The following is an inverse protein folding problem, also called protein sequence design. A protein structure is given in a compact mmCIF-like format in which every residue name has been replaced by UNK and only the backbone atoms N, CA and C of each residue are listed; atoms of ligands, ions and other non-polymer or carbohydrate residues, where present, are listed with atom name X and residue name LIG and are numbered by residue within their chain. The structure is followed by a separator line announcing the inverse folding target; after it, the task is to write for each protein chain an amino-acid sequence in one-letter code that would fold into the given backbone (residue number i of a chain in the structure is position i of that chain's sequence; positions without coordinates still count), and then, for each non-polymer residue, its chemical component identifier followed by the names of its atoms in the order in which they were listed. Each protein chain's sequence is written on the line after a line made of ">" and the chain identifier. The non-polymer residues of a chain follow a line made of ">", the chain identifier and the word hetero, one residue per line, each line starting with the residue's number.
data_IF_684083018605
#
_entry.id   IF_684083018605
#
_cell.length_a   1.000
_cell.length_b   1.000
_cell.length_c   1.000
_cell.angle_alpha   90.00
_cell.angle_beta   90.00
_cell.angle_gamma   90.00
#
_symmetry.space_group_name_H-M   'P 1'
#
loop_
_entity.id
_entity.type
_entity.pdbx_description
1 polymer ?
#
# COMPACT_ATOMS: atom_id res chain seq x y z
N UNK A 1 -16.10 12.12 -12.47
CA UNK A 1 -15.65 12.30 -11.71
C UNK A 1 -15.54 11.65 -10.31
N UNK A 2 -14.37 11.74 -9.65
CA UNK A 2 -14.39 10.85 -8.20
C UNK A 2 -14.93 11.66 -7.45
N UNK A 3 -15.90 10.95 -6.48
CA UNK A 3 -16.30 11.58 -5.35
C UNK A 3 -15.35 11.65 -4.12
N UNK A 4 -15.09 12.49 -3.84
CA UNK A 4 -13.61 12.84 -3.29
C UNK A 4 -14.20 12.70 -1.53
N UNK A 5 -15.56 12.87 -0.84
CA UNK A 5 -15.39 12.48 0.28
C UNK A 5 -15.64 11.15 0.84
N UNK A 6 -14.18 10.65 1.11
CA UNK A 6 -13.65 9.21 1.49
C UNK A 6 -14.22 8.83 2.94
N UNK A 7 -15.22 9.57 3.61
CA UNK A 7 -15.92 9.48 5.09
C UNK A 7 -16.77 9.05 5.28
N UNK A 8 -17.80 9.81 4.12
CA UNK A 8 -19.05 9.05 3.81
C UNK A 8 -19.40 7.72 3.97
N UNK A 9 -20.90 7.49 4.80
CA UNK A 9 -20.92 6.15 5.41
C UNK A 9 -21.25 5.08 4.41
N UNK A 10 -21.96 5.38 3.18
CA UNK A 10 -21.88 4.25 2.26
C UNK A 10 -20.45 3.86 1.64
N UNK A 11 -19.34 4.67 1.74
CA UNK A 11 -18.02 3.82 1.27
C UNK A 11 -17.70 2.90 2.51
N UNK A 12 -17.88 1.51 2.25
CA UNK A 12 -18.05 0.80 3.05
C UNK A 12 -16.67 0.46 3.20
N UNK A 13 -15.26 -0.17 4.13
CA UNK A 13 -14.23 -0.68 4.24
C UNK A 13 -13.44 -1.71 2.83
N UNK A 14 -14.63 -2.57 2.49
CA UNK A 14 -14.90 -3.34 0.78
C UNK A 14 -14.82 -2.57 0.27
N UNK A 15 -16.16 -1.87 -0.70
CA UNK A 15 -15.75 -0.91 -1.40
C UNK A 15 -14.61 0.52 -1.31
N UNK A 16 -14.27 0.89 -0.48
CA UNK A 16 -13.35 1.58 -0.66
C UNK A 16 -11.59 0.71 -1.02
N UNK A 17 -11.83 -0.52 -0.44
CA UNK A 17 -10.61 -1.56 -0.77
C UNK A 17 -10.43 -1.57 -2.83
N UNK A 18 -12.13 -1.94 -3.15
CA UNK A 18 -11.92 -2.32 -4.06
C UNK A 18 -11.71 -1.11 -5.04
N UNK A 19 -12.09 0.15 -5.12
CA UNK A 19 -11.57 1.61 -5.39
C UNK A 19 -10.47 1.87 -5.54
N UNK A 20 -9.79 1.74 -4.21
CA UNK A 20 -8.08 1.80 -4.25
C UNK A 20 -7.36 0.68 -4.94
N UNK A 21 -7.52 -0.34 -5.44
CA UNK A 21 -7.21 -1.75 -5.89
C UNK A 21 -7.53 -1.18 -7.66
N UNK A 22 -8.91 -0.91 -7.87
CA UNK A 22 -8.68 -0.30 -9.40
C UNK A 22 -8.00 1.39 -9.85
N UNK A 23 -7.78 2.30 -8.64
CA UNK A 23 -6.99 3.19 -8.63
C UNK A 23 -5.98 2.94 -8.94
N UNK A 24 -5.03 2.09 -7.81
CA UNK A 24 -3.24 1.92 -8.17
C UNK A 24 -3.29 1.09 -9.65
N UNK A 25 -4.30 0.03 -10.25
CA UNK A 25 -3.80 -0.54 -11.27
C UNK A 25 -3.84 0.69 -12.38
N UNK A 26 -5.15 1.44 -12.26
CA UNK A 26 -5.20 2.75 -13.39
C UNK A 26 -3.73 3.80 -13.30
N UNK A 27 -3.36 4.05 -12.05
CA UNK A 27 -1.78 5.02 -12.34
C UNK A 27 -0.99 4.25 -12.44
N UNK A 28 -0.94 3.26 -12.09
CA UNK A 28 0.58 2.56 -12.70
C UNK A 28 0.07 2.38 -14.89
N UNK A 29 -0.90 2.03 -15.07
CA UNK A 29 -1.16 1.67 -15.99
C UNK A 29 -1.08 3.14 -16.96
N UNK A 30 -0.82 4.38 -16.37
CA UNK A 30 -1.09 5.63 -16.95
C UNK A 30 0.40 5.99 -16.92
N UNK A 31 1.47 5.51 -16.08
CA UNK A 31 2.97 5.52 -16.52
C UNK A 31 3.30 4.34 -17.54
N UNK A 32 2.32 3.24 -18.15
CA UNK A 32 3.18 2.77 -19.27
C UNK A 32 2.99 1.33 -18.76
N UNK A 33 2.88 0.57 -17.57
CA UNK A 33 3.37 -0.65 -17.62
C UNK A 33 1.91 -1.51 -17.62
N UNK A 34 2.11 -2.73 -18.11
CA UNK A 34 1.18 -3.97 -18.15
C UNK A 34 0.45 -4.16 -17.14
N UNK A 35 -0.72 -4.48 -16.80
CA UNK A 35 -1.19 -5.07 -15.53
C UNK A 35 -2.27 -6.29 -15.31
N UNK A 36 -1.77 -6.91 -14.67
CA UNK A 36 -2.01 -8.41 -14.81
C UNK A 36 -2.81 -8.86 -13.44
N UNK A 37 -4.02 -9.51 -13.24
CA UNK A 37 -4.32 -9.90 -12.15
C UNK A 37 -4.70 -10.99 -11.64
N UNK A 38 -4.66 -11.90 -10.98
CA UNK A 38 -4.81 -13.08 -10.78
C UNK A 38 -6.62 -12.83 -10.73
N UNK A 39 -6.40 -14.76 -11.48
CA UNK A 39 -8.01 -15.12 -10.99
C UNK A 39 -8.48 -15.36 -9.56
N UNK A 40 -7.42 -15.87 -8.87
CA UNK A 40 -7.79 -16.69 -7.64
C UNK A 40 -7.28 -15.63 -6.80
N UNK A 41 -7.75 -14.87 -5.58
CA UNK A 41 -7.34 -14.12 -4.12
C UNK A 41 -6.25 -15.21 -3.69
N UNK A 42 -4.98 -14.74 -3.69
CA UNK A 42 -3.85 -15.48 -3.18
C UNK A 42 -2.77 -14.50 -2.96
N UNK A 43 -2.55 -15.30 -1.24
CA UNK A 43 -1.97 -14.24 -0.96
C UNK A 43 -1.75 -13.03 -0.06
N UNK A 44 -2.37 -12.06 -0.54
CA UNK A 44 -2.56 -10.91 -0.21
C UNK A 44 -1.86 -9.88 -1.36
N UNK A 45 -1.48 -10.84 -2.37
CA UNK A 45 -1.01 -9.66 -3.64
C UNK A 45 -2.29 -9.46 -4.67
N UNK A 46 -2.48 -8.57 -4.90
CA UNK A 46 -3.96 -7.32 -5.42
C UNK A 46 -3.76 -7.75 -6.66
N UNK A 47 -2.24 -7.37 -7.08
CA UNK A 47 -2.21 -7.50 -9.10
C UNK A 47 -0.44 -7.29 -8.57
N UNK A 48 -0.16 -7.46 -10.25
CA UNK A 48 0.93 -7.68 -10.67
C UNK A 48 1.24 -6.66 -12.07
N UNK A 49 2.12 -5.66 -11.86
CA UNK A 49 2.66 -5.11 -13.13
C UNK A 49 4.25 -5.20 -13.80
N UNK A 50 3.98 -4.71 -14.99
CA UNK A 50 5.07 -5.59 -15.33
C UNK A 50 5.96 -4.18 -15.66
N UNK A 51 6.97 -3.84 -14.88
CA UNK A 51 8.07 -2.33 -15.06
C UNK A 51 9.26 -2.92 -15.69
N UNK A 52 10.11 -2.06 -16.02
CA UNK A 52 11.59 -1.76 -16.81
C UNK A 52 12.10 -2.89 -16.21
N UNK A 53 11.82 -2.90 -14.75
CA UNK A 53 12.90 -3.97 -13.74
C UNK A 53 11.78 -5.64 -13.65
N UNK A 54 11.22 -5.81 -14.56
CA UNK A 54 10.70 -7.23 -14.42
C UNK A 54 9.73 -7.04 -13.58
N UNK A 55 8.45 -8.32 -13.40
CA UNK A 55 7.22 -8.00 -12.58
C UNK A 55 6.84 -7.62 -11.24
N UNK A 56 6.63 -7.16 -11.14
CA UNK A 56 6.45 -6.56 -9.82
C UNK A 56 5.21 -7.01 -9.00
N UNK A 57 5.03 -6.79 -7.58
CA UNK A 57 3.87 -7.51 -6.97
C UNK A 57 3.91 -5.88 -6.13
N UNK A 58 2.37 -6.09 -6.18
CA UNK A 58 1.90 -5.30 -5.31
C UNK A 58 0.64 -5.14 -4.01
N UNK A 59 0.50 -5.32 -3.25
CA UNK A 59 -0.63 -5.13 -1.79
C UNK A 59 -1.24 -3.41 -1.96
N UNK A 60 -2.10 -3.70 -1.96
CA UNK A 60 -2.54 -2.01 -1.65
C UNK A 60 -3.40 -2.00 -0.62
N UNK A 61 -2.85 -0.85 0.32
CA UNK A 61 -3.72 -0.24 1.67
C UNK A 61 -4.02 1.01 1.11
N UNK A 62 -5.13 1.50 1.98
CA UNK A 62 -5.32 3.28 2.66
C UNK A 62 -5.50 3.74 3.78
N UNK A 63 -5.61 4.96 3.69
CA UNK A 63 -5.41 5.34 5.34
C UNK A 63 -6.38 6.55 4.58
N UNK A 64 -7.75 6.62 5.85
CA UNK A 64 -8.16 8.13 5.67
C UNK A 64 -8.52 8.04 6.86
N UNK A 65 -9.40 9.19 6.87
CA UNK A 65 -9.26 10.39 8.39
C UNK A 65 -9.66 9.63 9.54
N UNK A 66 -8.92 9.48 11.03
CA UNK A 66 -9.07 8.64 11.15
C UNK A 66 -8.33 7.49 11.96
N UNK A 67 -7.80 6.85 10.60
CA UNK A 67 -6.53 5.55 11.15
C UNK A 67 -5.42 6.04 10.79
N UNK A 68 -4.55 5.47 11.90
CA UNK A 68 -3.24 5.90 11.93
C UNK A 68 -2.43 4.75 12.15
N UNK A 69 -2.75 3.61 11.50
CA UNK A 69 -2.00 2.43 11.07
C UNK A 69 -2.51 1.35 10.36
N UNK A 70 -1.80 1.00 9.28
CA UNK A 70 -1.80 -0.41 8.40
C UNK A 70 -1.24 -1.45 8.36
N UNK A 71 -1.61 -2.34 8.00
CA UNK A 71 -0.37 -3.88 8.72
C UNK A 71 -0.56 -4.32 7.50
N UNK A 72 0.37 -5.52 6.99
CA UNK A 72 0.79 -6.33 5.89
C UNK A 72 0.66 -7.73 6.91
N UNK A 73 0.40 -8.98 6.90
CA UNK A 73 0.03 -10.44 7.79
C UNK A 73 1.62 -10.63 7.04
N UNK A 74 2.29 -10.93 8.30
CA UNK A 74 3.92 -11.92 8.11
C UNK A 74 3.43 -12.42 6.70
N UNK A 75 2.70 -13.82 6.71
CA UNK A 75 2.40 -14.72 5.96
C UNK A 75 2.32 -14.28 4.70
N UNK A 76 2.46 -13.17 4.16
CA UNK A 76 1.74 -12.65 2.85
C UNK A 76 2.47 -11.75 2.49
N UNK A 77 3.72 -11.23 3.37
CA UNK A 77 4.38 -10.16 2.96
C UNK A 77 5.59 -10.22 3.32
N UNK A 78 6.30 -10.79 2.71
CA UNK A 78 7.75 -11.31 2.65
C UNK A 78 8.53 -9.80 2.49
N UNK A 79 9.55 -9.17 3.32
CA UNK A 79 10.08 -8.11 3.85
C UNK A 79 11.41 -8.35 2.78
N UNK A 80 11.67 -9.88 2.39
CA UNK A 80 13.35 -10.44 2.12
C UNK A 80 12.90 -9.94 0.37
N UNK A 81 11.56 -9.83 -0.36
CA UNK A 81 11.23 -10.13 -1.43
C UNK A 81 11.49 -8.64 -2.28
N UNK A 82 11.90 -8.51 -3.17
CA UNK A 82 12.28 -7.00 -3.74
C UNK A 82 11.82 -6.61 -4.83
N UNK A 83 10.95 -7.77 -5.58
CA UNK A 83 9.88 -7.41 -6.35
C UNK A 83 8.77 -6.94 -5.65
N UNK A 84 8.16 -7.04 -4.12
CA UNK A 84 6.93 -6.47 -3.66
C UNK A 84 6.94 -5.10 -2.76
N UNK A 85 5.63 -4.56 -3.36
CA UNK A 85 5.60 -3.43 -2.99
C UNK A 85 4.05 -3.02 -1.81
N UNK A 86 4.35 -2.34 -1.16
CA UNK A 86 3.00 -2.22 -0.49
C UNK A 86 2.39 -0.31 -1.33
N UNK A 87 1.46 -0.59 -2.41
CA UNK A 87 1.03 0.60 -2.87
C UNK A 87 -0.14 1.17 -1.78
N UNK A 88 0.08 2.49 -1.20
CA UNK A 88 -0.34 3.21 -0.62
C UNK A 88 -1.08 4.14 -0.37
N UNK A 89 -2.33 4.55 -0.48
CA UNK A 89 -3.14 5.73 -0.54
C UNK A 89 -3.90 6.48 0.14
N UNK A 90 -3.24 7.61 0.80
CA UNK A 90 -3.56 8.62 1.62
C UNK A 90 -4.98 8.96 1.21
N UNK A 91 -5.75 8.87 1.60
CA UNK A 91 -7.40 10.09 1.39
C UNK A 91 -7.95 10.81 2.24
N UNK A 92 -7.53 12.18 1.81
CA UNK A 92 -7.77 13.37 2.57
C UNK A 92 -9.18 13.69 1.85
N UNK A 93 -10.37 14.09 2.72
CA UNK A 93 -11.64 14.80 1.92
C UNK A 93 -11.42 15.79 1.48
N UNK A 94 -12.36 15.52 -0.06
CA UNK A 94 -11.93 16.72 -0.73
C UNK A 94 -10.77 16.81 -1.61
N UNK A 95 -9.69 15.67 -1.61
CA UNK A 95 -8.46 15.63 -2.64
C UNK A 95 -8.53 14.34 -3.15
N UNK A 96 -7.71 14.35 -4.44
CA UNK A 96 -7.49 12.91 -5.22
C UNK A 96 -6.30 12.41 -3.89
N UNK A 97 -6.54 10.87 -4.52
CA UNK A 97 -5.36 10.07 -3.31
C UNK A 97 -4.26 10.62 -3.38
N UNK A 98 -3.42 10.58 -2.44
CA UNK A 98 -1.61 10.65 -2.68
C UNK A 98 -1.44 9.01 -2.45
N UNK A 99 -0.23 9.02 -3.12
CA UNK A 99 0.32 7.61 -3.97
C UNK A 99 1.36 7.69 -3.29
N UNK A 100 1.82 6.32 -2.74
CA UNK A 100 3.05 5.89 -2.17
C UNK A 100 3.79 4.76 -2.31
N UNK A 101 4.97 4.13 -2.94
CA UNK A 101 4.92 2.49 -2.89
C UNK A 101 6.19 2.82 -2.71
N UNK A 102 6.41 1.90 -1.33
CA UNK A 102 7.06 1.41 -0.32
C UNK A 102 7.45 -0.06 -0.81
N UNK A 103 8.75 -0.04 -0.87
CA UNK A 103 9.36 -1.43 -0.66
C UNK A 103 8.84 -2.17 0.05
N UNK A 104 8.71 -3.60 0.07
CA UNK A 104 8.63 -4.99 1.27
C UNK A 104 10.04 -4.40 1.94
N UNK A 105 11.16 -4.26 1.35
CA UNK A 105 12.49 -4.25 2.02
C UNK A 105 12.99 -3.21 2.88
N UNK A 106 11.98 -2.34 2.94
CA UNK A 106 12.05 -1.07 3.57
C UNK A 106 11.78 -1.22 5.17
N UNK A 107 11.22 -2.83 5.24
CA UNK A 107 10.83 -2.78 7.11
C UNK A 107 12.06 -3.76 7.25
N UNK A 108 13.36 -3.86 6.65
CA UNK A 108 14.03 -4.91 6.64
C UNK A 108 15.29 -4.27 6.80
N UNK A 109 15.72 -2.93 6.54
CA UNK A 109 16.23 -1.64 6.30
C UNK A 109 16.20 -0.31 6.79
N UNK A 110 14.76 -0.22 7.53
CA UNK A 110 14.52 0.92 8.22
C UNK A 110 14.82 0.61 9.66
N UNK A 111 15.47 1.68 10.59
CA UNK A 111 15.36 1.81 12.04
C UNK A 111 14.39 2.75 12.40
N UNK A 112 13.39 3.11 11.76
CA UNK A 112 12.55 4.52 12.27
C UNK A 112 11.13 3.68 12.74
N UNK A 113 10.64 4.23 13.27
CA UNK A 113 9.31 3.37 14.29
C UNK A 113 8.01 3.49 13.84
N UNK A 114 8.03 3.82 11.84
CA UNK A 114 7.03 4.00 11.57
C UNK A 114 7.28 2.85 10.93
N UNK A 115 8.00 2.08 10.62
CA UNK A 115 7.84 0.67 10.04
C UNK A 115 8.50 -0.53 10.69
N UNK A 116 7.02 -1.32 11.39
CA UNK A 116 6.75 -2.52 12.47
C UNK A 116 7.14 -3.13 12.09
N UNK A 117 6.98 -4.17 13.19
CA UNK A 117 6.66 -5.31 13.29
C UNK A 117 6.01 -6.25 14.41
N UNK A 118 4.78 -6.41 14.67
CA UNK A 118 4.36 -7.01 15.93
C UNK A 118 4.16 -8.88 15.71
N UNK A 119 4.79 -9.12 16.15
CA UNK A 119 4.84 -10.62 16.46
C UNK A 119 3.90 -10.98 17.36
N UNK A 120 3.27 -10.66 18.11
CA UNK A 120 1.84 -10.83 18.89
C UNK A 120 2.14 -12.19 19.53
N UNK A 121 3.10 -12.83 19.98
CA UNK A 121 3.30 -14.13 20.47
C UNK A 121 2.85 -14.52 21.79
N UNK A 122 1.92 -15.65 21.89
CA UNK A 122 0.70 -15.78 22.90
C UNK A 122 -0.19 -15.48 22.86
N UNK A 123 -0.20 -14.93 21.67
CA UNK A 123 -2.03 -13.76 21.62
C UNK A 123 -2.68 -14.41 20.25
N UNK A 124 -4.31 -14.33 20.29
CA UNK A 124 -4.67 -14.54 19.13
C UNK A 124 -4.36 -14.11 17.69
N UNK A 125 -3.94 -12.67 17.60
CA UNK A 125 -3.44 -11.92 16.42
C UNK A 125 -2.51 -12.69 15.82
N UNK A 126 -2.40 -12.56 14.43
CA UNK A 126 -1.19 -13.02 13.94
C UNK A 126 0.11 -11.84 14.13
N UNK A 127 1.36 -12.68 13.08
CA UNK A 127 2.23 -11.54 12.93
C UNK A 127 1.71 -10.81 11.93
N UNK A 128 2.44 -9.27 12.27
CA UNK A 128 2.44 -8.55 11.15
C UNK A 128 3.38 -7.13 10.80
N UNK A 129 3.53 -7.13 9.77
CA UNK A 129 4.21 -5.74 9.37
C UNK A 129 3.42 -4.89 9.33
N UNK A 130 3.74 -3.63 10.56
CA UNK A 130 2.94 -2.44 10.11
C UNK A 130 3.36 -1.29 9.43
N UNK A 131 2.68 -0.17 9.89
CA UNK A 131 3.01 1.61 8.99
C UNK A 131 2.10 2.32 9.94
N UNK A 132 2.83 3.13 11.07
CA UNK A 132 2.29 4.00 11.96
C UNK A 132 2.26 5.24 11.02
N UNK A 133 1.48 5.83 10.62
CA UNK A 133 0.87 7.01 9.64
C UNK A 133 0.33 8.15 10.58
N UNK A 134 1.04 8.87 11.11
CA UNK A 134 0.65 10.13 11.83
C UNK A 134 1.11 11.34 11.21
N UNK A 135 -0.05 12.74 11.52
CA UNK A 135 0.66 13.93 11.03
C UNK A 135 2.08 14.28 10.77
N UNK A 136 2.85 13.70 12.06
CA UNK A 136 4.51 13.82 11.87
C UNK A 136 5.01 12.99 11.58
N UNK A 137 4.64 11.70 10.82
CA UNK A 137 5.21 10.57 10.51
C UNK A 137 5.23 10.89 8.96
N UNK A 138 4.18 11.24 7.97
CA UNK A 138 4.08 11.97 6.89
C UNK A 138 4.86 12.23 5.91
N UNK A 139 5.91 13.21 6.89
CA UNK A 139 7.29 13.82 6.15
C UNK A 139 8.10 12.60 5.76
N UNK A 140 7.69 11.19 6.29
CA UNK A 140 9.16 10.62 6.32
C UNK A 140 8.62 9.58 5.51
N UNK A 141 7.56 9.45 5.07
CA UNK A 141 7.51 8.63 3.55
C UNK A 141 7.51 9.08 2.17
N UNK A 142 7.54 10.62 2.19
CA UNK A 142 7.47 11.42 1.24
C UNK A 142 8.32 10.92 0.12
N UNK A 143 9.56 10.39 0.38
CA UNK A 143 10.36 9.81 -0.24
C UNK A 143 10.02 8.58 -1.50
N UNK A 144 8.82 8.38 -0.68
CA UNK A 144 8.68 7.06 -1.10
C UNK A 144 7.71 7.44 -1.84
N UNK A 145 6.84 8.80 -2.40
CA UNK A 145 5.74 9.01 -3.34
C UNK A 145 6.19 8.82 -4.51
N UNK A 146 5.29 8.78 -5.04
CA UNK A 146 4.63 7.28 -6.62
C UNK A 146 5.58 8.17 -7.13
N UNK A 147 5.64 9.61 -7.53
CA UNK A 147 6.58 10.13 -8.47
C UNK A 147 7.85 10.04 -8.61
N UNK A 148 8.56 10.33 -7.01
CA UNK A 148 9.81 10.08 -7.09
C UNK A 148 10.00 8.93 -7.05
N UNK A 149 8.81 7.16 -7.25
CA UNK A 149 9.42 6.39 -6.68
C UNK A 149 9.17 5.40 -8.86
N UNK A 150 8.50 6.35 -9.25
CA UNK A 150 8.12 5.56 -10.93
C UNK A 150 9.15 5.29 -11.40
N UNK A 151 10.34 6.09 -11.28
CA UNK A 151 11.84 6.20 -11.77
C UNK A 151 12.72 4.80 -11.80
N UNK A 152 12.76 4.67 -10.51
CA UNK A 152 13.43 3.37 -9.98
C UNK A 152 12.91 2.04 -10.13
N UNK A 153 11.43 2.00 -10.69
CA UNK A 153 10.82 1.04 -11.17
C UNK A 153 10.32 0.55 -12.50
#
# INVERSE_FOLDING_TARGET
>A
MYNLNWSRSDLTRQKLGTFCEYYAKMSLASYGMSIYTSEVDDHGIDFIAESKRGFLKFQVKAIRKGTGYVFMREEYFDISDQSLYLFLLLLNDGEHPIEYLIPATTWDNDSSNIFVYHSYKGKKSKPEYGLNISAKNIPQIERFNLENMITAI
#
